data_IF_427912645035
#
_entry.id   IF_427912645035
#
_cell.length_a   1.000
_cell.length_b   1.000
_cell.length_c   1.000
_cell.angle_alpha   90.00
_cell.angle_beta   90.00
_cell.angle_gamma   90.00
#
_symmetry.space_group_name_H-M   'P 1'
#
loop_
_entity.id
_entity.type
_entity.pdbx_description
1 polymer ?
#
# COMPACT_ATOMS: atom_id res chain seq x y z
N UNK A 1 32.67 -24.99 -5.86
CA UNK A 1 32.49 -22.99 -6.15
C UNK A 1 31.41 -22.70 -6.96
N UNK A 2 31.17 -23.51 -8.00
CA UNK A 2 29.87 -23.33 -8.91
C UNK A 2 28.80 -23.28 -7.54
N UNK A 3 28.58 -24.28 -7.04
CA UNK A 3 26.99 -24.37 -6.08
C UNK A 3 27.03 -23.07 -5.12
N UNK A 4 27.81 -22.01 -4.45
CA UNK A 4 28.02 -21.16 -3.54
C UNK A 4 27.74 -19.81 -4.97
N UNK A 5 28.39 -19.66 -6.27
CA UNK A 5 28.22 -19.02 -7.24
C UNK A 5 26.80 -18.99 -7.59
N UNK A 6 25.85 -20.20 -7.55
CA UNK A 6 24.73 -20.20 -8.43
C UNK A 6 23.52 -19.96 -7.10
N UNK A 7 24.12 -20.67 -5.89
CA UNK A 7 23.17 -20.13 -4.81
C UNK A 7 23.39 -18.22 -4.32
N UNK A 8 24.32 -17.85 -4.71
CA UNK A 8 24.66 -15.96 -4.70
C UNK A 8 23.95 -15.26 -5.75
N UNK A 9 24.12 -16.22 -7.11
CA UNK A 9 23.59 -15.49 -8.53
C UNK A 9 21.44 -15.67 -7.99
N UNK A 10 21.11 -16.53 -7.38
CA UNK A 10 19.64 -16.94 -7.40
C UNK A 10 18.98 -16.30 -6.59
N UNK A 11 20.14 -15.57 -5.09
CA UNK A 11 19.93 -15.04 -3.97
C UNK A 11 19.77 -13.30 -4.88
N UNK A 12 20.41 -13.28 -5.29
CA UNK A 12 20.57 -11.80 -6.81
C UNK A 12 19.41 -11.31 -7.03
N UNK A 13 19.10 -12.39 -8.13
CA UNK A 13 18.04 -12.78 -8.61
C UNK A 13 16.67 -12.50 -7.74
N UNK A 14 16.39 -13.09 -7.03
CA UNK A 14 15.43 -13.25 -5.91
C UNK A 14 14.74 -11.82 -5.32
N UNK A 15 15.74 -10.96 -4.94
CA UNK A 15 15.78 -9.95 -4.34
C UNK A 15 15.71 -9.14 -5.59
N UNK A 16 16.07 -8.91 -6.50
CA UNK A 16 15.28 -8.08 -7.71
C UNK A 16 14.44 -8.34 -8.14
N UNK A 17 13.60 -9.48 -8.10
CA UNK A 17 12.40 -10.32 -8.90
C UNK A 17 11.21 -9.39 -7.24
N UNK A 18 11.63 -9.63 -5.89
CA UNK A 18 10.83 -9.32 -4.93
C UNK A 18 11.05 -7.88 -4.91
N UNK A 19 11.70 -6.43 -5.30
CA UNK A 19 11.76 -5.44 -5.22
C UNK A 19 10.83 -5.29 -6.82
N UNK A 20 10.98 -5.71 -7.52
CA UNK A 20 10.00 -5.30 -9.08
C UNK A 20 8.67 -6.03 -8.24
N UNK A 21 8.45 -6.77 -7.79
CA UNK A 21 7.24 -7.06 -7.10
C UNK A 21 6.43 -6.30 -6.05
N UNK A 22 7.66 -5.62 -5.61
CA UNK A 22 6.78 -4.48 -4.10
C UNK A 22 6.72 -3.40 -5.28
N UNK A 23 7.40 -2.99 -5.98
CA UNK A 23 7.36 -1.68 -6.86
C UNK A 23 5.57 -2.05 -7.42
N UNK A 24 5.70 -3.16 -8.52
CA UNK A 24 4.14 -3.18 -8.96
C UNK A 24 3.61 -3.01 -7.96
N UNK A 25 3.24 -4.03 -6.94
CA UNK A 25 2.18 -3.94 -5.96
C UNK A 25 2.01 -2.68 -5.40
N UNK A 26 2.72 -1.62 -4.68
CA UNK A 26 2.29 -0.30 -4.35
C UNK A 26 1.94 0.52 -5.19
N UNK A 27 2.64 0.51 -6.57
CA UNK A 27 1.76 1.11 -7.53
C UNK A 27 0.33 0.99 -8.04
N UNK A 28 -0.07 -0.31 -7.71
CA UNK A 28 -1.35 -1.00 -7.76
C UNK A 28 -2.34 -0.47 -6.39
N UNK A 29 -1.63 -0.36 -5.86
CA UNK A 29 -2.31 -0.21 -3.90
C UNK A 29 -2.68 1.32 -4.16
N UNK A 30 -1.51 2.39 -4.73
CA UNK A 30 -1.83 3.65 -4.93
C UNK A 30 -3.02 4.01 -5.95
N UNK A 31 -3.17 3.46 -7.07
CA UNK A 31 -4.12 3.87 -8.06
C UNK A 31 -5.89 2.82 -7.22
N UNK A 32 -5.68 1.78 -6.94
CA UNK A 32 -6.79 1.70 -5.85
C UNK A 32 -7.56 2.18 -5.15
N UNK A 33 -6.20 2.66 -4.11
CA UNK A 33 -6.68 3.78 -2.99
C UNK A 33 -6.86 5.14 -3.71
N UNK A 34 -6.22 6.03 -4.83
CA UNK A 34 -7.03 6.72 -5.27
C UNK A 34 -8.15 6.57 -6.10
N UNK A 35 -8.68 5.54 -6.70
CA UNK A 35 -10.24 5.33 -6.92
C UNK A 35 -11.01 5.41 -5.88
N UNK A 36 -10.85 4.42 -5.04
CA UNK A 36 -11.50 4.37 -3.71
C UNK A 36 -12.04 5.57 -2.99
N UNK A 37 -10.88 6.86 -2.70
CA UNK A 37 -11.32 7.81 -2.45
C UNK A 37 -12.56 8.59 -3.34
N UNK A 38 -12.10 8.70 -4.50
CA UNK A 38 -12.76 9.31 -5.86
C UNK A 38 -13.52 8.48 -7.22
N UNK A 39 -14.65 8.03 -6.58
CA UNK A 39 -15.15 6.51 -7.70
C UNK A 39 -15.28 7.29 -8.52
N UNK A 40 -15.54 8.58 -9.11
CA UNK A 40 -15.80 8.97 -10.47
C UNK A 40 -14.65 8.42 -11.47
N UNK A 41 -13.17 8.48 -10.99
CA UNK A 41 -12.08 8.41 -11.38
C UNK A 41 -11.94 7.04 -12.32
N UNK A 42 -12.36 6.40 -12.97
CA UNK A 42 -12.82 4.79 -13.15
C UNK A 42 -11.19 4.72 -14.57
N UNK A 43 -10.60 5.46 -15.00
CA UNK A 43 -9.54 6.11 -15.32
C UNK A 43 -8.26 5.06 -14.47
N UNK A 44 -8.00 5.70 -13.63
CA UNK A 44 -7.29 5.34 -12.40
C UNK A 44 -6.89 3.57 -12.45
N UNK A 45 -7.98 2.74 -12.80
CA UNK A 45 -8.19 1.28 -12.72
C UNK A 45 -7.80 1.01 -13.67
N UNK A 46 -7.90 1.46 -15.16
CA UNK A 46 -7.59 0.67 -16.33
C UNK A 46 -6.09 0.26 -16.51
N UNK A 47 -5.03 0.52 -15.42
CA UNK A 47 -3.75 -0.25 -16.32
C UNK A 47 -3.50 -1.60 -14.83
N UNK A 48 -4.14 -1.32 -14.00
CA UNK A 48 -3.81 -2.01 -12.87
C UNK A 48 -4.02 -3.70 -12.98
N UNK A 49 -5.49 -3.97 -14.30
CA UNK A 49 -5.45 -5.28 -14.35
C UNK A 49 -4.37 -5.76 -15.20
N UNK A 50 -3.54 -5.12 -15.98
CA UNK A 50 -2.39 -5.20 -16.46
C UNK A 50 -1.79 -5.90 -15.93
N UNK A 51 -0.95 -4.83 -15.13
CA UNK A 51 -0.39 -5.17 -13.92
C UNK A 51 -0.61 -6.30 -12.55
N UNK A 52 -1.61 -6.29 -12.50
CA UNK A 52 -1.81 -7.71 -11.90
C UNK A 52 -1.14 -9.20 -12.53
N UNK A 53 -1.87 -8.71 -13.71
CA UNK A 53 -1.80 -10.29 -14.73
C UNK A 53 -0.04 -10.46 -14.96
N UNK A 54 0.94 -9.21 -15.32
CA UNK A 54 2.28 -9.30 -15.04
C UNK A 54 2.68 -10.04 -13.64
N UNK A 55 1.93 -9.70 -12.65
CA UNK A 55 2.57 -9.65 -11.36
C UNK A 55 2.17 -11.70 -11.02
N UNK A 56 1.24 -11.95 -11.87
CA UNK A 56 0.65 -13.47 -11.54
C UNK A 56 1.60 -14.03 -12.25
N UNK A 57 1.90 -13.83 -13.16
CA UNK A 57 2.79 -14.75 -14.15
C UNK A 57 4.13 -14.73 -13.74
N UNK A 58 4.79 -13.62 -12.16
CA UNK A 58 5.79 -13.61 -11.98
C UNK A 58 5.48 -14.93 -10.63
N UNK A 59 4.41 -14.44 -10.10
CA UNK A 59 4.36 -15.36 -8.62
C UNK A 59 4.17 -16.72 -9.23
N UNK A 60 3.49 -16.87 -10.16
CA UNK A 60 3.40 -18.85 -10.86
C UNK A 60 4.98 -19.12 -10.98
N UNK A 61 5.96 -18.75 -11.68
CA UNK A 61 7.11 -18.77 -11.68
C UNK A 61 8.05 -19.40 -10.44
N UNK A 62 7.82 -18.40 -9.05
CA UNK A 62 8.27 -18.69 -8.23
C UNK A 62 7.41 -19.91 -7.50
N UNK A 63 6.39 -20.49 -8.38
CA UNK A 63 5.80 -21.53 -7.63
C UNK A 63 4.52 -20.95 -6.11
N UNK A 64 4.26 -19.77 -6.31
CA UNK A 64 3.24 -18.71 -5.33
C UNK A 64 1.74 -19.03 -5.71
N UNK A 65 1.42 -20.59 -6.08
CA UNK A 65 0.10 -20.58 -6.73
C UNK A 65 -1.19 -19.98 -5.78
N UNK A 66 -1.36 -19.91 -4.56
CA UNK A 66 -2.11 -19.38 -3.56
C UNK A 66 -2.26 -18.02 -4.22
N UNK A 67 -1.20 -16.98 -4.07
CA UNK A 67 -0.97 -15.85 -4.35
C UNK A 67 -1.45 -15.73 -5.74
N UNK A 68 -0.94 -16.33 -6.97
CA UNK A 68 -1.29 -16.19 -8.22
C UNK A 68 -2.69 -16.23 -8.20
N UNK A 69 -3.69 -17.12 -7.76
CA UNK A 69 -5.11 -17.32 -7.64
C UNK A 69 -5.36 -15.67 -6.93
N UNK A 70 -5.16 -15.35 -6.01
CA UNK A 70 -5.60 -13.98 -5.43
C UNK A 70 -5.67 -12.41 -6.90
N UNK A 71 -4.42 -12.67 -7.30
CA UNK A 71 -4.27 -11.93 -8.16
C UNK A 71 -5.25 -11.84 -9.20
N UNK A 72 -5.70 -13.06 -10.04
CA UNK A 72 -6.77 -13.19 -10.98
C UNK A 72 -7.87 -12.45 -10.32
N UNK A 73 -8.09 -13.27 -9.24
CA UNK A 73 -9.38 -12.66 -8.26
C UNK A 73 -9.44 -11.27 -8.34
N UNK A 74 -8.46 -10.67 -7.74
CA UNK A 74 -8.39 -9.01 -7.75
C UNK A 74 -8.71 -8.78 -8.89
N UNK A 75 -7.94 -9.47 -10.14
CA UNK A 75 -7.95 -8.55 -11.60
C UNK A 75 -9.29 -8.47 -11.84
N UNK A 76 -9.93 -9.72 -12.25
CA UNK A 76 -11.36 -9.96 -12.24
C UNK A 76 -12.23 -8.78 -11.57
N UNK A 77 -12.26 -8.61 -10.54
CA UNK A 77 -13.01 -7.42 -9.97
C UNK A 77 -12.91 -5.98 -9.94
N UNK A 78 -11.19 -5.67 -10.06
CA UNK A 78 -10.89 -4.49 -10.82
C UNK A 78 -11.41 -4.20 -12.23
N UNK A 79 -11.23 -5.43 -13.23
CA UNK A 79 -11.74 -5.25 -14.48
C UNK A 79 -13.62 -5.02 -14.12
N UNK A 80 -14.09 -5.48 -13.65
CA UNK A 80 -15.66 -5.21 -13.22
C UNK A 80 -15.73 -3.98 -12.54
N UNK A 81 -14.73 -2.97 -11.98
CA UNK A 81 -15.08 -1.78 -11.93
C UNK A 81 -14.76 -0.91 -12.52
N UNK A 82 -13.56 -0.75 -13.58
CA UNK A 82 -13.34 0.03 -14.81
C UNK A 82 -14.41 0.05 -15.68
N UNK A 83 -15.16 -1.35 -15.64
CA UNK A 83 -16.22 -1.47 -16.67
C UNK A 83 -17.80 -1.19 -16.14
N UNK A 84 -17.95 -1.32 -15.32
CA UNK A 84 -19.08 -1.29 -14.36
C UNK A 84 -19.61 0.47 -14.08
N UNK A 85 -20.65 1.05 -14.20
CA UNK A 85 -21.15 2.24 -13.21
C UNK A 85 -21.63 1.90 -12.15
N UNK A 86 -20.61 1.38 -10.94
CA UNK A 86 -21.01 0.96 -9.67
C UNK A 86 -21.76 1.86 -8.68
N UNK A 87 -22.83 1.69 -8.39
CA UNK A 87 -23.88 2.05 -7.73
C UNK A 87 -22.97 2.13 -5.77
N UNK A 88 -22.49 2.88 -5.18
CA UNK A 88 -21.79 2.59 -3.92
C UNK A 88 -22.64 2.51 -2.95
N UNK A 89 -24.03 2.97 -3.32
CA UNK A 89 -25.39 2.76 -2.10
C UNK A 89 -25.48 1.63 -2.14
N UNK A 90 -25.35 0.80 -3.17
CA UNK A 90 -25.68 -0.83 -2.96
C UNK A 90 -25.10 -1.72 -2.18
N UNK A 91 -25.79 -2.66 -1.87
CA UNK A 91 -25.16 -3.58 -1.12
C UNK A 91 -23.89 -4.57 -1.70
N UNK A 92 -23.15 -5.07 -1.50
CA UNK A 92 -22.20 -5.56 -1.81
C UNK A 92 -20.64 -4.98 -2.51
N UNK A 93 -20.71 -3.58 -2.98
CA UNK A 93 -19.86 -3.06 -3.73
C UNK A 93 -18.59 -2.90 -1.88
N UNK A 94 -18.74 -2.47 -1.15
CA UNK A 94 -18.21 -2.60 -0.02
C UNK A 94 -17.22 -4.17 0.19
N UNK A 95 -18.11 -4.69 0.02
CA UNK A 95 -17.42 -6.03 0.21
C UNK A 95 -16.01 -6.44 -0.49
N UNK A 96 -16.07 -5.78 -2.15
CA UNK A 96 -15.58 -5.41 -2.62
C UNK A 96 -14.19 -5.58 -2.11
N UNK A 97 -14.27 -4.04 -2.11
CA UNK A 97 -13.16 -3.03 -1.27
C UNK A 97 -12.72 -3.87 -0.58
N UNK A 98 -13.05 -4.18 0.74
CA UNK A 98 -12.57 -5.08 1.70
C UNK A 98 -11.52 -6.25 1.26
N UNK A 99 -12.16 -7.03 0.51
CA UNK A 99 -11.65 -7.76 -0.37
C UNK A 99 -10.53 -7.66 -0.95
N UNK A 100 -10.47 -6.58 -1.92
CA UNK A 100 -9.10 -5.97 -2.79
C UNK A 100 -8.08 -5.54 -1.63
N UNK A 101 -8.88 -4.78 -1.22
CA UNK A 101 -7.38 -4.00 0.31
C UNK A 101 -6.59 -5.16 1.19
N UNK A 102 -7.45 -6.45 1.48
CA UNK A 102 -6.68 -7.79 1.95
C UNK A 102 -5.97 -8.17 1.48
N UNK A 103 -6.79 -8.33 0.23
CA UNK A 103 -5.51 -9.56 -0.85
C UNK A 103 -4.73 -8.65 -1.09
N UNK A 104 -4.48 -7.51 -1.66
CA UNK A 104 -3.23 -6.59 -1.41
C UNK A 104 -2.28 -6.42 -0.56
N UNK A 105 -2.74 -6.18 0.99
CA UNK A 105 -2.27 -6.12 2.20
C UNK A 105 -1.43 -7.86 2.23
N UNK A 106 -2.50 -8.98 1.99
CA UNK A 106 -1.71 -10.15 2.61
C UNK A 106 -0.57 -10.30 1.29
N UNK A 107 -1.15 -10.24 -0.05
CA UNK A 107 0.21 -9.97 -0.72
C UNK A 107 1.88 -9.67 -0.65
N UNK A 108 1.62 -8.19 -0.01
CA UNK A 108 2.35 -7.25 0.44
C UNK A 108 3.56 -7.95 1.39
N UNK A 109 2.69 -8.96 2.39
CA UNK A 109 3.27 -9.13 3.84
C UNK A 109 3.70 -10.75 3.40
N UNK A 110 3.23 -10.85 1.96
CA UNK A 110 3.91 -12.62 0.99
C UNK A 110 5.22 -12.13 0.66
N UNK A 111 5.41 -11.01 0.40
CA UNK A 111 6.34 -10.42 -1.08
C UNK A 111 7.74 -10.02 0.13
N UNK A 112 7.22 -9.41 1.50
CA UNK A 112 8.09 -9.32 2.30
C UNK A 112 9.01 -10.32 3.10
N UNK A 113 7.96 -11.22 3.40
CA UNK A 113 8.34 -12.51 3.92
C UNK A 113 9.08 -13.08 2.34
N UNK A 114 8.87 -13.11 1.53
CA UNK A 114 10.10 -13.57 0.37
C UNK A 114 11.37 -13.46 0.60
N UNK A 115 11.83 -11.92 1.34
CA UNK A 115 12.83 -11.19 1.19
C UNK A 115 13.48 -11.75 1.99
N UNK A 116 12.86 -12.54 3.27
CA UNK A 116 13.81 -13.29 4.76
C UNK A 116 13.24 -14.91 4.54
N UNK A 117 12.18 -15.31 4.64
CA UNK A 117 12.05 -16.43 4.65
C UNK A 117 11.32 -17.14 2.79
N UNK A 118 11.69 -17.58 2.33
CA UNK A 118 11.08 -18.19 0.75
C UNK A 118 10.31 -19.02 0.79
N UNK A 119 10.65 -20.12 1.81
CA UNK A 119 10.03 -21.47 2.53
C UNK A 119 9.26 -21.40 3.25
N UNK A 120 8.78 -20.36 4.02
CA UNK A 120 7.78 -19.49 4.74
C UNK A 120 6.52 -19.18 4.20
N UNK A 121 7.09 -17.86 3.22
CA UNK A 121 6.09 -17.73 2.43
C UNK A 121 4.94 -18.45 1.73
N UNK A 122 5.78 -19.75 1.09
CA UNK A 122 5.11 -20.66 0.13
C UNK A 122 4.12 -21.73 0.84
N UNK A 123 4.23 -21.47 2.35
CA UNK A 123 3.21 -22.49 3.17
C UNK A 123 2.43 -21.75 3.91
N UNK A 124 2.73 -20.67 4.29
CA UNK A 124 1.88 -19.24 5.02
C UNK A 124 0.89 -18.66 4.45
N UNK A 125 0.37 -19.17 3.21
CA UNK A 125 -0.78 -17.96 2.75
C UNK A 125 -1.73 -19.35 2.35
N UNK A 126 -2.87 -19.20 2.31
CA UNK A 126 -3.83 -20.00 1.65
C UNK A 126 -5.00 -19.09 0.80
N UNK A 127 -5.33 -19.10 -0.21
CA UNK A 127 -6.38 -18.45 -1.04
C UNK A 127 -7.56 -19.55 -0.85
N UNK A 128 -8.30 -18.83 -0.64
CA UNK A 128 -10.29 -19.27 -0.66
C UNK A 128 -11.36 -18.93 -1.51
N UNK A 129 -11.15 -20.02 -2.48
CA UNK A 129 -11.86 -19.60 -3.38
C UNK A 129 -13.13 -19.58 -3.11
N UNK A 130 -14.21 -19.98 -2.09
CA UNK A 130 -15.20 -19.06 -1.54
C UNK A 130 -15.61 -17.68 -1.40
N UNK A 131 -14.39 -17.39 -0.60
CA UNK A 131 -14.41 -15.85 0.10
C UNK A 131 -13.84 -14.98 -0.95
N UNK A 132 -12.79 -15.39 -1.73
CA UNK A 132 -11.90 -15.00 -2.73
C UNK A 132 -10.78 -14.04 -1.98
N UNK A 133 -10.46 -14.53 -0.67
CA UNK A 133 -9.73 -13.88 0.24
C UNK A 133 -8.42 -14.76 0.33
N UNK A 134 -6.97 -14.21 0.37
CA UNK A 134 -5.72 -14.63 0.72
C UNK A 134 -5.24 -14.31 2.05
N UNK A 135 -5.38 -15.18 3.16
CA UNK A 135 -5.27 -15.52 4.60
C UNK A 135 -3.77 -15.70 4.29
N UNK A 136 -3.08 -15.49 5.91
CA UNK A 136 -1.84 -15.79 6.16
C UNK A 136 -2.28 -17.14 7.26
N UNK A 137 -1.86 -18.19 6.89
CA UNK A 137 -1.99 -19.60 7.98
C UNK A 137 -1.20 -19.82 8.92
N UNK A 138 -1.30 -18.40 9.67
CA UNK A 138 -0.60 -19.02 11.05
C UNK A 138 -1.14 -20.14 11.91
N UNK A 139 -0.61 -21.09 12.55
CA UNK A 139 -1.17 -22.79 12.64
C UNK A 139 -1.74 -22.11 13.44
N UNK A 140 -3.51 -22.70 13.42
CA UNK A 140 -4.57 -23.51 14.01
C UNK A 140 -4.45 -24.34 15.17
N UNK A 141 -4.22 -23.96 16.17
CA UNK A 141 -4.63 -24.78 17.36
C UNK A 141 -6.11 -24.22 17.29
N UNK A 142 -6.98 -24.57 17.40
CA UNK A 142 -9.08 -24.49 17.95
C UNK A 142 -8.49 -22.90 18.57
N UNK A 143 -9.44 -22.01 17.68
CA UNK A 143 -9.45 -20.49 18.24
C UNK A 143 -9.52 -19.74 17.15
N UNK A 144 -10.53 -19.74 15.83
CA UNK A 144 -10.37 -18.96 14.81
C UNK A 144 -10.37 -17.47 15.28
N UNK A 145 -8.91 -16.74 15.33
CA UNK A 145 -9.62 -15.22 15.38
C UNK A 145 -9.61 -15.07 14.09
N UNK A 146 -10.70 -14.44 13.51
CA UNK A 146 -11.41 -13.90 12.73
C UNK A 146 -10.22 -12.64 12.25
N UNK A 147 -10.11 -12.42 11.26
CA UNK A 147 -9.16 -11.21 10.49
C UNK A 147 -9.91 -10.43 11.01
N UNK A 148 -9.58 -9.50 11.93
CA UNK A 148 -10.52 -8.14 12.26
C UNK A 148 -11.15 -7.66 11.25
N UNK A 149 -12.53 -7.33 11.84
CA UNK A 149 -13.34 -6.83 10.33
C UNK A 149 -12.78 -5.28 10.11
N UNK A 150 -13.15 -5.74 8.50
CA UNK A 150 -12.05 -4.11 7.81
C UNK A 150 -13.01 -2.98 8.22
N UNK A 151 -14.07 -2.89 9.00
CA UNK A 151 -14.73 -1.89 9.71
C UNK A 151 -13.82 -0.82 10.35
N UNK A 152 -12.77 -2.00 10.79
CA UNK A 152 -12.06 -1.42 12.28
C UNK A 152 -10.62 -0.02 11.31
N UNK A 153 -10.41 -0.65 10.19
CA UNK A 153 -9.44 0.16 9.26
C UNK A 153 -9.39 1.51 9.23
N UNK A 154 -10.91 2.16 10.22
CA UNK A 154 -11.13 3.52 9.49
C UNK A 154 -11.37 4.13 8.54
N UNK A 155 -11.84 3.40 7.42
CA UNK A 155 -12.63 3.67 6.39
C UNK A 155 -13.91 4.13 6.27
N UNK A 156 -13.61 5.40 6.78
CA UNK A 156 -15.29 5.97 7.00
C UNK A 156 -15.09 7.46 5.72
N UNK A 157 -16.08 6.80 4.71
CA UNK A 157 -16.82 7.74 4.10
C UNK A 157 -17.67 9.07 5.06
N UNK A 158 -17.35 9.69 5.47
CA UNK A 158 -18.21 10.54 6.60
C UNK A 158 -19.16 11.40 5.19
N UNK A 159 -20.52 10.88 5.72
CA UNK A 159 -21.61 10.94 5.37
C UNK A 159 -22.74 11.83 6.38
N UNK A 160 -21.94 12.66 7.33
CA UNK A 160 -23.01 13.42 8.26
C UNK A 160 -22.98 14.72 8.10
N UNK A 161 -23.78 14.79 6.63
CA UNK A 161 -24.80 15.91 6.82
C UNK A 161 -26.34 15.58 7.03
N UNK A 162 -26.15 16.04 8.36
CA UNK A 162 -27.97 16.37 8.72
C UNK A 162 -28.79 16.42 7.94
N UNK A 163 -29.68 15.62 7.19
CA UNK A 163 -30.76 16.36 6.05
C UNK A 163 -31.84 17.32 6.23
N UNK A 164 -31.39 18.86 6.16
CA UNK A 164 -32.01 19.45 6.90
C UNK A 164 -33.66 19.21 6.50
N UNK A 165 -34.16 19.37 7.46
CA UNK A 165 -35.37 19.55 7.84
C UNK A 165 -36.56 20.06 6.68
N UNK A 166 -36.73 19.64 5.74
CA UNK A 166 -37.91 20.17 4.62
C UNK A 166 -39.21 20.03 4.82
N UNK A 167 -39.13 20.55 5.46
CA UNK A 167 -40.55 20.95 5.23
C UNK A 167 -41.44 20.39 4.43
N UNK A 168 -42.82 19.84 4.42
CA UNK A 168 -43.52 19.32 3.39
C UNK A 168 -43.93 20.25 2.29
N UNK A 169 -42.72 20.13 1.12
CA UNK A 169 -43.48 20.44 -0.23
C UNK A 169 -43.83 19.30 -0.98
N UNK A 170 -44.81 19.54 -1.39
CA UNK A 170 -46.07 18.31 -2.13
C UNK A 170 -45.26 18.70 -3.44
N UNK A 171 -44.37 17.88 -3.79
CA UNK A 171 -43.36 17.41 -5.19
C UNK A 171 -44.14 16.32 -5.84
N UNK A 172 -45.23 16.77 -6.96
CA UNK A 172 -46.21 15.98 -7.61
C UNK A 172 -44.67 15.14 -8.51
N UNK A 173 -45.48 13.54 -8.29
CA UNK A 173 -45.11 12.47 -9.36
C UNK A 173 -44.13 13.58 -10.70
N UNK A 174 -42.97 13.76 -11.05
CA UNK A 174 -42.48 14.14 -12.24
C UNK A 174 -42.50 12.42 -12.90
N UNK A 175 -43.33 12.32 -13.83
CA UNK A 175 -43.55 11.76 -14.62
C UNK A 175 -41.91 11.36 -15.57
N UNK A 176 -41.36 10.58 -16.18
CA UNK A 176 -40.31 10.31 -16.76
C UNK A 176 -40.45 11.12 -18.24
N UNK A 177 -39.62 12.02 -18.37
CA UNK A 177 -38.95 12.63 -19.62
C UNK A 177 -38.91 11.83 -20.47
N UNK A 178 -40.22 11.63 -21.79
CA UNK A 178 -39.93 10.89 -22.85
C UNK A 178 -39.41 11.51 -24.04
N UNK A 179 -37.85 11.67 -24.50
CA UNK A 179 -37.44 12.14 -25.57
C UNK A 179 -38.34 11.29 -27.01
N UNK A 180 -38.73 11.78 -28.02
CA UNK A 180 -38.94 11.83 -29.08
C UNK A 180 -37.93 11.55 -29.98
N UNK A 181 -37.15 10.62 -30.24
CA UNK A 181 -36.20 10.42 -31.15
C UNK A 181 -36.45 10.80 -32.85
N UNK A 182 -37.85 11.12 -33.18
CA UNK A 182 -38.49 11.26 -34.38
C UNK A 182 -38.27 12.54 -34.45
N UNK A 183 -38.01 13.57 -33.65
CA UNK A 183 -37.90 15.23 -34.13
C UNK A 183 -36.59 15.95 -33.70
N UNK A 184 -35.47 15.12 -33.68
CA UNK A 184 -33.85 15.54 -33.26
C UNK A 184 -33.48 15.71 -35.03
N UNK A 185 -33.46 16.61 -35.44
CA UNK A 185 -32.80 17.29 -36.76
C UNK A 185 -31.02 17.03 -36.25
N UNK A 186 -30.56 15.82 -36.88
CA UNK A 186 -29.04 15.82 -36.64
C UNK A 186 -28.63 15.87 -37.97
N UNK A 187 -27.50 16.39 -38.21
CA UNK A 187 -27.14 16.46 -39.41
C UNK A 187 -26.29 15.46 -39.68
N UNK A 188 -26.67 14.92 -40.83
CA UNK A 188 -25.66 14.00 -41.80
C UNK A 188 -24.42 13.66 -41.41
N UNK A 189 -23.90 13.13 -41.03
CA UNK A 189 -22.81 12.26 -41.24
C UNK A 189 -22.67 10.88 -41.63
N UNK A 190 -22.01 11.07 -42.86
CA UNK A 190 -22.21 10.16 -43.71
C UNK A 190 -20.27 9.71 -43.66
N UNK A 191 -20.30 8.46 -43.21
CA UNK A 191 -18.82 8.20 -42.97
C UNK A 191 -18.62 7.69 -44.41
N UNK A 192 -17.74 7.82 -44.90
CA UNK A 192 -16.90 6.88 -46.37
C UNK A 192 -16.88 5.49 -46.40
N UNK A 193 -17.53 5.13 -47.38
CA UNK A 193 -18.07 3.79 -47.44
C UNK A 193 -16.58 2.93 -47.47
N UNK A 194 -15.85 1.93 -46.19
CA UNK A 194 -15.09 1.46 -46.36
C UNK A 194 -15.34 -0.15 -46.51
N UNK A 195 -15.05 -0.26 -48.00
CA UNK A 195 -15.02 -1.28 -48.78
C UNK A 195 -14.23 -2.72 -47.98
N UNK A 196 -15.22 -3.56 -47.51
CA UNK A 196 -14.55 -4.77 -46.98
C UNK A 196 -14.26 -6.18 -47.87
N UNK A 197 -14.22 -5.85 -48.80
CA UNK A 197 -14.26 -6.88 -50.54
C UNK A 197 -12.89 -7.03 -50.54
N UNK A 198 -11.53 -6.31 -49.67
CA UNK A 198 -10.27 -6.51 -50.08
C UNK A 198 -9.75 -7.71 -49.61
N UNK A 199 -9.25 -9.02 -49.93
CA UNK A 199 -8.84 -9.91 -49.28
C UNK A 199 -7.35 -9.67 -48.87
N UNK A 200 -7.14 -9.70 -47.14
CA UNK A 200 -5.83 -9.29 -46.35
C UNK A 200 -4.62 -9.68 -46.92
N UNK A 201 -3.84 -9.20 -47.14
CA UNK A 201 -2.19 -9.45 -48.02
C UNK A 201 -1.98 -10.74 -46.57
N UNK A 202 -1.82 -11.71 -47.57
CA UNK A 202 -0.54 -12.98 -46.74
C UNK A 202 0.56 -12.19 -46.21
N UNK A 203 0.67 -12.69 -44.82
CA UNK A 203 1.92 -12.71 -44.33
C UNK A 203 3.52 -12.86 -45.00
N UNK A 204 3.99 -11.67 -45.34
CA UNK A 204 5.04 -12.44 -46.12
C UNK A 204 6.28 -12.67 -44.87
N UNK A 205 7.05 -13.62 -45.39
CA UNK A 205 8.10 -13.84 -43.97
C UNK A 205 8.97 -12.58 -43.83
N UNK A 206 8.91 -12.44 -42.59
CA UNK A 206 9.64 -11.30 -41.79
C UNK A 206 11.25 -11.71 -41.91
N UNK A 207 12.05 -11.03 -42.41
CA UNK A 207 13.76 -11.87 -41.75
C UNK A 207 13.64 -11.91 -40.57
N UNK A 208 14.63 -12.85 -40.36
CA UNK A 208 15.28 -12.48 -38.90
C UNK A 208 16.12 -11.65 -38.62
N UNK A 209 15.59 -11.39 -36.68
CA UNK A 209 16.47 -10.57 -36.49
C UNK A 209 17.94 -10.35 -36.13
N UNK A 210 18.36 -9.24 -36.71
CA UNK A 210 19.84 -9.78 -36.36
C UNK A 210 20.03 -8.98 -35.38
N UNK A 211 20.92 -9.42 -34.18
CA UNK A 211 20.87 -8.86 -32.88
C UNK A 211 21.32 -7.72 -32.86
N UNK A 212 20.26 -7.09 -32.31
CA UNK A 212 20.10 -5.83 -31.76
C UNK A 212 21.09 -5.82 -30.60
N UNK A 213 22.13 -4.67 -30.49
CA UNK A 213 22.39 -4.46 -29.14
C UNK A 213 21.95 -3.90 -28.70
N UNK A 214 21.75 -4.38 -26.95
CA UNK A 214 21.21 -3.76 -25.76
C UNK A 214 21.62 -2.54 -25.53
N UNK A 215 21.12 -1.59 -25.02
CA UNK A 215 21.62 -0.41 -24.63
C UNK A 215 22.73 -0.70 -23.64
N UNK A 216 24.24 -1.06 -23.76
CA UNK A 216 24.95 -1.33 -22.80
C UNK A 216 24.94 -0.46 -21.60
N UNK A 217 24.23 -1.14 -20.42
CA UNK A 217 24.64 -0.51 -19.03
C UNK A 217 25.87 0.25 -18.99
N UNK A 218 26.20 1.39 -18.84
CA UNK A 218 27.09 2.02 -19.09
C UNK A 218 28.17 1.37 -17.68
N UNK A 219 29.46 1.56 -17.77
CA UNK A 219 30.47 0.45 -17.42
C UNK A 219 30.24 1.74 -15.39
N UNK A 220 30.02 0.69 -14.58
CA UNK A 220 29.99 1.10 -12.84
C UNK A 220 31.39 2.36 -13.06
N UNK A 221 31.47 3.56 -13.56
CA UNK A 221 32.38 4.17 -12.89
C UNK A 221 32.01 4.27 -11.57
N UNK A 222 32.80 4.03 -10.80
CA UNK A 222 32.61 4.46 -9.41
C UNK A 222 31.74 6.09 -9.38
N UNK A 223 30.74 5.73 -8.49
CA UNK A 223 29.47 7.26 -8.74
C UNK A 223 30.26 8.14 -8.02
N UNK A 224 30.53 9.63 -8.53
CA UNK A 224 30.34 10.49 -7.89
C UNK A 224 29.09 11.04 -7.66
N UNK A 225 28.80 11.05 -6.20
CA UNK A 225 26.89 11.47 -6.20
C UNK A 225 26.18 12.11 -6.78
N UNK A 226 25.55 11.36 -7.94
CA UNK A 226 24.49 12.26 -8.06
C UNK A 226 23.75 12.87 -6.92
N UNK A 227 23.04 14.27 -7.21
CA UNK A 227 22.25 15.06 -5.94
C UNK A 227 21.28 14.43 -6.08
N UNK A 228 21.07 13.43 -4.68
CA UNK A 228 19.70 12.54 -4.52
C UNK A 228 18.41 13.67 -4.58
N UNK A 229 17.38 13.21 -4.25
CA UNK A 229 16.10 14.00 -3.81
C UNK A 229 16.45 14.42 -2.47
N UNK A 230 17.22 13.74 -1.84
CA UNK A 230 17.63 13.96 -0.26
C UNK A 230 18.54 15.37 -0.46
N UNK A 231 19.27 15.83 -1.20
CA UNK A 231 19.61 16.89 -1.62
C UNK A 231 19.03 18.12 -1.72
N UNK A 232 17.57 18.05 -2.01
CA UNK A 232 16.83 19.25 -2.67
C UNK A 232 16.38 19.42 -1.05
N UNK A 233 16.75 21.04 -0.61
CA UNK A 233 16.56 22.02 0.13
C UNK A 233 14.74 22.15 0.61
N UNK A 234 13.93 22.44 -0.76
CA UNK A 234 12.93 22.57 -0.89
C UNK A 234 11.80 21.18 -0.12
N UNK A 235 12.27 20.48 -0.83
CA UNK A 235 11.40 19.31 -0.62
C UNK A 235 11.98 18.75 1.40
N UNK A 236 12.89 18.61 1.52
CA UNK A 236 13.77 18.84 2.81
C UNK A 236 12.78 19.46 3.77
N UNK A 237 12.70 20.58 3.52
CA UNK A 237 11.67 21.92 4.66
C UNK A 237 10.45 21.36 4.20
N UNK A 238 9.54 21.25 3.09
CA UNK A 238 8.30 20.43 3.17
C UNK A 238 8.30 19.02 4.10
N UNK A 239 9.38 18.46 3.94
CA UNK A 239 9.14 17.20 4.81
C UNK A 239 9.32 17.26 6.40
N UNK A 240 10.17 18.49 6.68
CA UNK A 240 10.43 19.14 8.24
C UNK A 240 8.72 19.36 8.13
N UNK A 241 8.70 20.52 7.57
CA UNK A 241 7.02 20.77 8.35
C UNK A 241 5.86 19.84 8.45
N UNK A 242 5.95 18.74 7.75
CA UNK A 242 4.74 17.82 7.82
C UNK A 242 4.87 16.86 8.88
N UNK A 243 6.43 16.37 8.93
CA UNK A 243 6.87 15.58 10.28
C UNK A 243 6.37 16.65 11.46
N UNK A 244 6.59 17.47 11.60
CA UNK A 244 6.17 18.51 13.20
C UNK A 244 4.45 18.44 12.83
N UNK A 245 3.78 18.28 12.15
CA UNK A 245 2.42 18.09 12.38
C UNK A 245 2.08 16.53 12.70
N UNK A 246 2.70 15.87 11.76
CA UNK A 246 2.49 14.19 11.61
C UNK A 246 2.63 13.60 13.35
N UNK A 247 3.64 14.13 13.98
CA UNK A 247 4.67 14.19 15.13
C UNK A 247 3.60 14.84 16.45
N UNK A 248 2.93 16.43 16.04
CA UNK A 248 2.08 17.05 17.19
C UNK A 248 0.56 16.04 16.96
N UNK A 249 -0.32 15.64 15.87
CA UNK A 249 -1.13 14.96 15.91
C UNK A 249 -0.81 13.49 16.51
N UNK A 250 0.34 12.91 16.48
CA UNK A 250 0.29 11.45 17.39
C UNK A 250 1.03 11.64 18.35
N UNK A 251 1.29 12.97 19.49
CA UNK A 251 1.24 13.31 20.21
C UNK A 251 0.20 13.34 21.53
N UNK A 252 -0.88 14.78 20.70
CA UNK A 252 -2.29 14.60 20.73
C UNK A 252 -2.99 13.28 21.13
N UNK A 253 -3.52 12.45 20.16
CA UNK A 253 -3.17 10.74 20.12
C UNK A 253 -2.70 9.92 21.31
N UNK A 254 -1.27 10.06 21.58
CA UNK A 254 -1.27 9.59 22.92
C UNK A 254 -1.32 9.99 24.21
N UNK A 255 -1.74 11.23 24.75
CA UNK A 255 -2.46 12.31 25.31
C UNK A 255 -3.90 11.55 26.00
N UNK A 256 -4.50 11.20 24.82
CA UNK A 256 -5.73 10.79 24.53
C UNK A 256 -5.82 9.36 24.95
N UNK A 257 -5.05 8.17 24.52
CA UNK A 257 -4.67 7.21 25.14
C UNK A 257 -4.49 6.93 26.43
N UNK A 258 -3.89 7.93 27.39
CA UNK A 258 -3.40 7.90 28.38
C UNK A 258 -4.98 8.03 29.61
N UNK A 259 -5.80 8.57 28.94
CA UNK A 259 -7.12 8.89 29.48
C UNK A 259 -7.97 7.59 29.13
N UNK A 260 -7.72 7.13 28.12
CA UNK A 260 -8.57 5.75 27.09
C UNK A 260 -7.62 4.77 26.53
N UNK A 261 -7.04 4.08 27.47
CA UNK A 261 -6.37 3.05 26.77
C UNK A 261 -6.49 2.26 25.91
N UNK A 262 -7.57 1.63 25.99
CA UNK A 262 -8.48 0.69 24.87
C UNK A 262 -8.73 1.70 23.44
N UNK A 263 -8.86 2.71 23.57
CA UNK A 263 -9.41 3.61 21.92
C UNK A 263 -8.50 2.83 20.91
N UNK A 264 -9.20 2.07 20.24
CA UNK A 264 -8.78 1.67 19.13
C UNK A 264 -8.46 2.79 17.90
N UNK A 265 -9.41 3.51 17.77
CA UNK A 265 -8.75 4.91 17.12
C UNK A 265 -8.04 5.78 17.27
N UNK A 266 -7.43 6.10 18.10
CA UNK A 266 -6.63 6.81 18.58
C UNK A 266 -5.08 6.05 18.73
N UNK A 267 -4.84 4.53 18.81
CA UNK A 267 -3.94 3.28 18.53
C UNK A 267 -3.80 3.11 16.63
N UNK A 268 -4.90 3.70 16.32
CA UNK A 268 -4.35 3.85 14.77
C UNK A 268 -4.35 5.26 14.44
N UNK A 269 -4.40 5.94 14.67
CA UNK A 269 -3.52 7.06 14.92
C UNK A 269 -2.69 7.21 14.69
N UNK A 270 -1.79 7.05 16.16
CA UNK A 270 -0.13 6.23 16.51
C UNK A 270 0.14 5.66 15.17
N UNK A 271 -0.31 4.40 15.13
CA UNK A 271 0.37 3.53 13.57
C UNK A 271 0.26 4.64 12.50
N UNK A 272 -0.66 5.44 12.23
CA UNK A 272 -0.83 6.07 10.59
C UNK A 272 -0.22 7.38 10.82
N UNK A 273 0.57 7.74 11.82
CA UNK A 273 1.67 9.10 11.74
C UNK A 273 3.01 8.38 11.55
N UNK A 274 3.53 6.93 12.01
CA UNK A 274 4.42 6.56 11.76
C UNK A 274 4.41 5.70 10.32
N UNK A 275 3.32 5.52 9.81
CA UNK A 275 3.75 5.21 8.18
C UNK A 275 3.78 6.03 7.14
N UNK A 276 2.71 7.49 7.88
CA UNK A 276 3.23 9.04 6.71
C UNK A 276 4.68 9.09 7.12
N UNK A 277 5.52 9.33 8.14
CA UNK A 277 6.68 9.88 8.75
C UNK A 277 7.77 8.81 7.95
N UNK A 278 7.52 6.95 8.00
CA UNK A 278 7.65 6.36 7.26
C UNK A 278 8.04 6.42 5.52
N UNK A 279 6.62 7.10 4.60
CA UNK A 279 7.01 7.25 3.19
C UNK A 279 7.37 8.65 3.58
N UNK A 280 6.63 9.55 3.97
CA UNK A 280 7.41 11.03 3.28
C UNK A 280 9.19 11.26 3.51
N UNK A 281 9.78 10.45 4.29
CA UNK A 281 10.99 10.26 4.31
C UNK A 281 11.82 9.46 3.51
N UNK A 282 10.97 8.54 2.68
CA UNK A 282 11.59 8.00 2.06
C UNK A 282 11.54 9.05 0.52
N UNK A 283 10.55 9.86 0.29
CA UNK A 283 10.20 10.58 -0.68
C UNK A 283 11.50 11.67 -0.91
N UNK A 284 12.18 11.88 0.14
CA UNK A 284 12.80 12.81 0.38
C UNK A 284 14.21 12.35 0.67
N UNK A 285 14.28 10.59 0.69
CA UNK A 285 15.63 10.26 0.91
C UNK A 285 15.82 9.84 2.00
N UNK A 286 15.55 10.45 2.74
CA UNK A 286 15.89 10.33 4.32
C UNK A 286 15.64 8.86 5.00
N UNK A 287 16.35 7.45 3.84
CA UNK A 287 16.30 6.52 4.45
C UNK A 287 16.53 5.52 6.01
N UNK A 288 16.98 6.22 6.39
CA UNK A 288 17.23 5.88 8.27
C UNK A 288 16.22 6.25 9.21
N UNK A 289 15.76 7.19 8.97
CA UNK A 289 14.66 7.88 9.59
C UNK A 289 13.33 7.59 9.27
N UNK A 290 12.85 7.15 7.83
CA UNK A 290 12.17 6.07 7.50
C UNK A 290 12.35 4.88 7.80
N UNK A 291 13.55 3.88 8.37
CA UNK A 291 13.35 2.89 9.25
C UNK A 291 13.07 2.92 10.28
N UNK A 292 13.57 4.14 10.91
CA UNK A 292 12.98 4.34 12.16
C UNK A 292 11.60 4.14 12.36
N UNK A 293 10.95 4.92 11.68
CA UNK A 293 9.34 5.08 11.53
C UNK A 293 8.65 3.72 11.42
N UNK A 294 9.47 3.56 10.45
CA UNK A 294 9.19 1.83 10.18
C UNK A 294 8.97 0.68 11.30
N UNK A 295 10.00 0.75 12.02
CA UNK A 295 9.96 -0.33 13.08
C UNK A 295 9.36 0.21 14.14
N UNK A 296 8.48 1.54 14.91
CA UNK A 296 7.57 1.66 15.23
C UNK A 296 5.84 1.38 14.22
N UNK A 297 5.74 2.11 13.39
CA UNK A 297 4.85 1.05 13.13
C UNK A 297 4.54 -0.11 13.14
N UNK A 298 5.52 -1.34 12.94
CA UNK A 298 5.83 -2.53 13.33
C UNK A 298 4.98 -3.24 14.32
N UNK A 299 5.79 -2.17 15.35
CA UNK A 299 5.44 -2.57 16.89
C UNK A 299 3.33 -2.13 17.03
N UNK A 300 3.42 -1.26 16.56
CA UNK A 300 1.87 -0.77 16.59
C UNK A 300 0.81 -1.62 15.52
N UNK A 301 1.50 -2.54 14.84
CA UNK A 301 0.35 -3.53 13.82
C UNK A 301 0.77 -4.55 14.57
N UNK A 302 1.41 -4.96 15.44
CA UNK A 302 1.45 -5.96 16.18
C UNK A 302 0.58 -5.96 17.50
N UNK A 303 0.53 -4.80 18.28
CA UNK A 303 -0.29 -4.39 19.24
C UNK A 303 -1.54 -4.12 18.51
N UNK A 304 -1.68 -3.61 17.52
CA UNK A 304 -3.52 -3.55 17.16
C UNK A 304 -4.11 -5.03 16.54
N UNK A 305 -2.75 -5.95 16.10
CA UNK A 305 -3.87 -7.34 15.88
C UNK A 305 -3.65 -8.65 17.58
N UNK A 306 -3.43 -7.76 18.98
CA UNK A 306 -3.69 -8.12 20.01
C UNK A 306 -5.53 -8.85 19.88
N UNK A 307 -5.43 -9.69 20.70
CA UNK A 307 -7.20 -9.88 21.20
C UNK A 307 -7.61 -8.42 21.82
N UNK A 308 -7.25 -7.90 22.94
CA UNK A 308 -7.30 -6.72 22.99
C UNK A 308 -6.67 -5.35 23.35
N UNK A 309 -6.01 -5.32 22.16
CA UNK A 309 -5.15 -3.78 22.16
C UNK A 309 -5.74 -2.41 23.15
N UNK A 310 -4.43 -2.17 23.76
CA UNK A 310 -4.49 -1.63 24.62
C UNK A 310 -2.65 -0.65 24.98
N UNK A 311 -2.93 0.73 25.01
CA UNK A 311 -1.76 1.65 25.24
C UNK A 311 -1.44 1.11 26.97
N UNK A 312 -1.04 0.03 27.21
CA UNK A 312 -0.31 -0.20 28.96
C UNK A 312 0.84 0.80 28.56
N UNK A 313 1.26 0.92 29.90
CA UNK A 313 2.49 1.65 30.39
C UNK A 313 3.59 1.31 29.39
N UNK A 314 3.61 0.63 28.88
CA UNK A 314 5.54 0.25 28.31
C UNK A 314 5.34 0.83 26.88
N UNK A 315 3.89 0.40 26.21
CA UNK A 315 3.50 1.00 24.74
C UNK A 315 3.80 2.39 25.02
N UNK A 316 3.15 3.51 25.84
CA UNK A 316 2.78 4.75 26.16
C UNK A 316 3.87 5.35 26.48
N UNK A 317 4.53 4.41 26.98
CA UNK A 317 6.64 5.35 27.47
C UNK A 317 7.17 5.05 26.51
N UNK A 318 7.17 4.00 25.52
CA UNK A 318 8.32 3.62 24.29
C UNK A 318 7.53 4.79 23.42
N UNK A 319 6.40 5.19 22.89
CA UNK A 319 5.67 5.93 22.11
C UNK A 319 6.27 7.02 22.22
N UNK A 320 6.40 7.81 23.40
CA UNK A 320 6.40 9.20 24.15
C UNK A 320 7.79 9.31 23.62
N UNK A 321 8.96 8.45 24.47
CA UNK A 321 10.54 8.63 23.89
C UNK A 321 10.84 8.51 22.32
N UNK A 322 9.62 7.64 21.83
CA UNK A 322 10.01 7.84 20.18
C UNK A 322 9.84 8.89 19.59
N UNK A 323 8.76 9.23 19.84
CA UNK A 323 8.43 11.05 19.47
C UNK A 323 9.10 11.86 19.72
N UNK A 324 9.43 12.23 20.64
CA UNK A 324 10.33 12.85 21.45
C UNK A 324 11.98 12.54 20.44
N UNK A 325 12.63 11.10 20.10
CA UNK A 325 13.63 10.61 19.26
C UNK A 325 13.49 11.53 18.12
N UNK A 326 12.01 11.26 17.35
CA UNK A 326 12.13 11.78 15.75
C UNK A 326 11.47 13.42 16.28
N UNK A 327 11.17 14.08 17.06
CA UNK A 327 11.58 15.48 17.19
C UNK A 327 12.94 15.61 16.73
N UNK A 328 13.71 15.16 17.76
CA UNK A 328 15.46 15.34 17.93
C UNK A 328 15.81 15.68 16.21
N UNK A 329 15.22 13.99 15.83
CA UNK A 329 16.18 13.53 14.70
C UNK A 329 15.92 14.79 13.62
N UNK A 330 14.32 15.32 13.63
CA UNK A 330 13.85 16.65 12.88
C UNK A 330 15.22 17.79 12.99
N UNK A 331 15.16 17.75 13.80
CA UNK A 331 16.25 19.36 14.68
C UNK A 331 17.54 19.26 14.14
N UNK A 332 18.12 17.65 13.60
CA UNK A 332 19.63 17.54 13.85
C UNK A 332 19.42 17.50 11.71
N UNK A 333 18.69 16.87 10.86
CA UNK A 333 18.12 16.91 9.47
C UNK A 333 17.90 18.72 9.61
N UNK A 334 17.43 19.11 9.94
CA UNK A 334 17.53 20.95 9.89
C UNK A 334 18.56 21.69 9.97
N UNK A 335 19.54 20.78 10.77
CA UNK A 335 20.59 21.73 10.68
C UNK A 335 20.70 22.31 12.36
N UNK A 336 19.86 22.23 13.27
CA UNK A 336 19.43 23.33 13.91
C UNK A 336 20.11 22.45 15.76
N UNK A 337 20.15 21.46 15.55
CA UNK A 337 20.97 20.57 16.60
C UNK A 337 22.45 19.56 15.81
N UNK A 338 23.45 19.35 16.20
CA UNK A 338 24.59 18.44 15.99
C UNK A 338 24.29 17.00 16.24
N UNK A 339 24.52 15.98 15.57
CA UNK A 339 24.21 14.85 15.69
C UNK A 339 23.91 13.52 14.59
N UNK A 340 24.41 12.44 14.48
CA UNK A 340 23.71 11.63 13.39
C UNK A 340 22.64 10.65 14.26
N UNK A 341 21.25 11.05 14.89
CA UNK A 341 21.03 10.14 15.05
C UNK A 341 20.36 8.83 13.90
N UNK A 342 19.92 7.41 14.69
CA UNK A 342 20.16 6.67 13.86
C UNK A 342 18.38 5.38 14.03
N UNK A 343 18.38 4.76 13.46
CA UNK A 343 16.89 3.69 13.33
C UNK A 343 16.97 2.78 14.56
N UNK A 344 18.97 2.39 15.06
CA UNK A 344 19.01 1.19 15.42
C UNK A 344 18.79 1.45 17.17
N UNK A 345 18.19 2.69 17.66
CA UNK A 345 17.74 2.40 19.04
C UNK A 345 15.84 2.29 18.90
N UNK A 346 15.73 2.89 18.33
CA UNK A 346 14.19 2.87 18.00
C UNK A 346 13.89 1.33 17.30
N UNK A 347 14.71 0.62 16.57
CA UNK A 347 14.73 -0.85 16.43
C UNK A 347 14.60 -1.62 17.16
N UNK A 348 15.76 -1.51 17.99
CA UNK A 348 15.95 -2.43 19.01
C UNK A 348 14.71 -2.44 20.58
N UNK A 349 14.31 -1.23 20.77
CA UNK A 349 13.46 -0.90 21.50
C UNK A 349 12.40 -1.25 20.65
N UNK A 350 11.53 -1.09 20.06
CA UNK A 350 10.34 -1.76 19.31
C UNK A 350 10.62 -3.15 19.69
N UNK A 351 11.32 -3.37 19.00
CA UNK A 351 11.59 -5.08 18.80
C UNK A 351 11.50 -6.18 19.90
N UNK A 352 12.01 -4.96 21.18
CA UNK A 352 11.96 -5.47 22.69
C UNK A 352 10.84 -5.74 22.89
N UNK A 353 9.79 -4.51 23.09
CA UNK A 353 8.51 -4.31 23.05
C UNK A 353 7.81 -5.44 22.38
N UNK A 354 7.92 -5.38 21.39
CA UNK A 354 6.78 -6.40 20.67
C UNK A 354 6.97 -7.62 20.70
N UNK A 355 8.08 -8.22 20.71
CA UNK A 355 8.35 -9.84 21.12
C UNK A 355 8.73 -10.31 22.20
N UNK A 356 9.10 -9.11 23.14
CA UNK A 356 9.46 -10.05 24.58
C UNK A 356 8.48 -8.75 25.65
N UNK A 357 7.53 -7.82 25.27
CA UNK A 357 6.87 -7.18 26.03
C UNK A 357 7.66 -6.55 26.89
N UNK A 358 9.10 -5.88 26.16
CA UNK A 358 10.10 -5.21 27.42
C UNK A 358 10.13 -4.24 27.11
N UNK A 359 10.14 -3.09 27.39
CA UNK A 359 10.48 -1.53 27.49
C UNK A 359 11.92 -1.50 27.41
N UNK A 360 12.72 -0.89 26.64
CA UNK A 360 13.84 -0.37 27.10
C UNK A 360 14.43 0.88 26.82
N UNK A 361 15.03 1.74 26.77
CA UNK A 361 15.39 3.12 26.79
C UNK A 361 16.12 3.12 25.50
N UNK A 362 15.44 4.26 24.71
CA UNK A 362 16.27 5.07 23.55
C UNK A 362 17.45 5.36 23.71
N UNK A 363 18.36 5.41 24.09
CA UNK A 363 19.72 4.89 24.50
C UNK A 363 20.34 5.49 23.14
N UNK A 364 20.49 6.87 22.36
CA UNK A 364 21.67 6.81 21.50
C UNK A 364 23.21 6.34 21.83
N UNK A 365 23.24 5.79 20.74
CA UNK A 365 24.39 5.08 20.52
C UNK A 365 25.64 6.18 20.89
N UNK A 366 26.10 5.70 22.21
CA UNK A 366 27.45 6.59 22.52
C UNK A 366 28.31 6.55 20.91
N UNK A 367 29.18 7.93 20.95
CA UNK A 367 29.61 7.93 19.84
C UNK A 367 31.24 7.18 19.03
#
# INVERSE_FOLDING_TARGET
MEDLYRRVSDRQTLGSVVHELRASLSEIERQCDEYFRSPAQRELLIPVPGQLQAMRGVLSVLGLSQAAHATVRMRDEIDGLANTEIDFNRPGARDVFERLANNLGALGFMIDMLSVQPALAKRMFEFDEATGRLDAVMGRREGAVALPDFEASGFHVDLDVEPPELASLDVEATQPLRVDLATLDLPDLSLPDLDLSQPAPEPAPAPAPAPVSAPAQPPVRAAATEPSVADDPEMREIFLEEADEVIGNARAALEALREAPADHGQLTIIRRAFHTLKGSARMVGLAEFGEGAWACEQLYNARLGEASPQADAPLVGFTAEALDYFTHWREQIAGNEPGQSSPEPLRFSADALRLRGERLPLVAAEA
#
